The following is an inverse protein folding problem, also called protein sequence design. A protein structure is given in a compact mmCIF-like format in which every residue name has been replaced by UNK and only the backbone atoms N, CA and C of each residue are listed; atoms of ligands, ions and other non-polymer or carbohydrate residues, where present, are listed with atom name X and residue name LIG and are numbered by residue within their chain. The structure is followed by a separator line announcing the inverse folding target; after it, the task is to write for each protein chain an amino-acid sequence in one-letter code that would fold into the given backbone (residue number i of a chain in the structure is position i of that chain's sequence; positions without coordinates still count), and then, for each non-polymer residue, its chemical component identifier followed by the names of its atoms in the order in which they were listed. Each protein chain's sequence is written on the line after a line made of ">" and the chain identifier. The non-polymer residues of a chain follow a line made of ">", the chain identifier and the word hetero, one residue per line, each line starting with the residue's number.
data_IF_175196694312
#
_entry.id   IF_175196694312
#
_cell.length_a   1.000
_cell.length_b   1.000
_cell.length_c   1.000
_cell.angle_alpha   90.00
_cell.angle_beta   90.00
_cell.angle_gamma   90.00
#
_symmetry.space_group_name_H-M   'P 1'
#
loop_
_entity.id
_entity.type
_entity.pdbx_description
1 polymer ?
#
# COMPACT_ATOMS: atom_id res chain seq x y z
N UNK A 1 -11.25 -18.41 -1.66
CA UNK A 1 -9.64 -17.88 -0.71
C UNK A 1 -10.50 -16.73 0.31
N UNK A 2 -10.33 -16.91 1.91
CA UNK A 2 -11.08 -16.42 2.49
C UNK A 2 -9.59 -15.43 2.76
N UNK A 3 -9.97 -13.87 2.42
CA UNK A 3 -8.99 -13.13 2.67
C UNK A 3 -9.44 -12.08 4.52
N UNK A 4 -8.89 -12.53 5.44
CA UNK A 4 -9.13 -11.83 6.68
C UNK A 4 -7.65 -10.42 6.41
N UNK A 5 -9.04 -9.38 6.88
CA UNK A 5 -8.29 -8.41 7.28
C UNK A 5 -7.75 -7.69 8.59
N UNK A 6 -6.57 -7.44 8.96
CA UNK A 6 -6.23 -6.81 10.57
C UNK A 6 -5.78 -5.59 10.16
N UNK A 7 -6.12 -4.86 11.30
CA UNK A 7 -5.34 -3.10 10.88
C UNK A 7 -3.57 -3.36 12.65
N UNK A 8 -2.27 -2.95 11.54
CA UNK A 8 -1.72 -3.15 11.94
C UNK A 8 -1.78 -2.35 13.39
N UNK A 9 -0.57 -2.36 14.70
CA UNK A 9 -0.44 -1.99 15.71
C UNK A 9 1.04 -1.64 15.39
N UNK A 10 0.91 -0.07 15.35
CA UNK A 10 2.22 0.53 14.65
C UNK A 10 3.22 -0.21 15.69
N UNK A 11 4.51 -0.43 15.49
CA UNK A 11 5.68 -1.08 16.14
C UNK A 11 6.49 0.35 16.23
N UNK A 12 7.33 0.45 17.45
CA UNK A 12 7.95 1.70 17.68
C UNK A 12 9.55 0.95 17.07
N UNK A 13 9.89 1.14 16.29
CA UNK A 13 11.16 1.36 16.44
C UNK A 13 11.77 2.17 15.41
N UNK A 14 12.85 2.75 16.27
CA UNK A 14 13.50 4.13 16.76
C UNK A 14 14.53 4.71 15.17
N UNK A 15 13.75 3.52 14.47
CA UNK A 15 15.38 4.27 13.44
C UNK A 15 14.25 4.02 11.74
N UNK A 16 12.87 3.62 11.66
CA UNK A 16 12.40 4.56 10.61
C UNK A 16 11.53 6.02 10.45
N UNK A 17 12.44 7.06 9.79
CA UNK A 17 11.91 7.97 9.06
C UNK A 17 10.42 8.03 8.68
N UNK A 18 9.32 8.32 9.61
CA UNK A 18 7.89 8.53 9.23
C UNK A 18 8.05 10.26 8.32
N UNK A 19 7.26 9.69 7.03
CA UNK A 19 7.07 11.21 6.18
C UNK A 19 5.47 11.52 7.25
N UNK A 20 5.29 12.56 6.64
CA UNK A 20 3.71 13.01 6.79
C UNK A 20 3.56 14.37 5.72
N UNK A 21 2.38 13.69 5.05
CA UNK A 21 2.18 14.36 3.90
C UNK A 21 0.70 15.15 4.16
N UNK A 22 0.49 16.33 4.28
CA UNK A 22 -0.79 17.16 4.29
C UNK A 22 -1.70 16.66 3.24
N UNK A 23 -2.33 15.66 3.24
CA UNK A 23 -3.83 15.94 2.52
C UNK A 23 -4.64 16.62 1.93
N UNK A 24 -4.94 17.44 1.49
CA UNK A 24 -6.35 18.29 1.64
C UNK A 24 -7.55 17.32 0.66
N UNK A 25 -7.05 16.73 -0.02
CA UNK A 25 -8.26 15.84 -0.82
C UNK A 25 -8.69 15.00 0.34
N UNK A 26 -8.00 14.09 1.29
CA UNK A 26 -8.55 13.67 2.45
C UNK A 26 -8.83 13.77 3.81
N UNK A 27 -8.65 15.59 3.85
CA UNK A 27 -8.54 16.32 4.65
C UNK A 27 -7.81 15.67 6.40
N UNK A 28 -6.96 15.28 6.00
CA UNK A 28 -5.77 15.03 7.20
C UNK A 28 -4.60 14.79 6.73
N UNK A 29 -3.65 14.36 7.43
CA UNK A 29 -2.33 14.35 7.02
C UNK A 29 -1.82 12.88 7.02
N UNK A 30 -1.72 12.10 6.14
CA UNK A 30 -1.01 10.82 5.74
C UNK A 30 0.35 10.67 6.62
N UNK A 31 0.36 9.25 6.96
CA UNK A 31 1.98 8.99 7.53
C UNK A 31 2.52 7.93 6.95
N UNK A 32 3.52 8.06 6.23
CA UNK A 32 4.13 6.98 5.16
C UNK A 32 5.63 6.48 5.92
N UNK A 33 6.07 5.13 5.48
CA UNK A 33 7.31 4.66 6.09
C UNK A 33 8.23 5.01 5.00
N UNK A 34 8.36 5.55 3.67
CA UNK A 34 9.55 5.95 2.98
C UNK A 34 9.64 6.96 2.15
N UNK A 35 10.49 7.59 1.53
CA UNK A 35 9.97 9.17 0.59
C UNK A 35 9.29 8.51 -0.40
N UNK A 36 9.79 7.11 -0.75
CA UNK A 36 9.33 7.24 -2.26
C UNK A 36 7.32 6.38 -1.90
N UNK A 37 7.25 6.53 -1.09
CA UNK A 37 5.81 6.69 -0.84
C UNK A 37 5.49 8.10 -0.06
N UNK A 38 5.98 8.68 0.20
CA UNK A 38 5.91 10.54 0.81
C UNK A 38 5.75 10.90 -0.63
N UNK A 39 6.42 10.58 -2.16
CA UNK A 39 6.36 11.27 -2.96
C UNK A 39 4.84 10.67 -4.11
N UNK A 40 4.50 9.07 -3.82
CA UNK A 40 3.40 8.84 -4.61
C UNK A 40 1.98 9.40 -3.85
N UNK A 41 2.40 10.51 -2.73
CA UNK A 41 1.24 10.94 -2.07
C UNK A 41 0.86 11.80 -2.91
N UNK A 42 1.94 12.64 -3.62
CA UNK A 42 1.62 13.86 -4.98
C UNK A 42 0.74 13.04 -6.24
N UNK A 43 0.80 12.08 -6.42
CA UNK A 43 -0.14 11.50 -7.51
C UNK A 43 -1.51 11.00 -6.77
N UNK A 44 -1.39 10.67 -5.99
CA UNK A 44 -3.01 10.18 -5.17
C UNK A 44 -3.48 11.47 -4.95
N UNK A 45 -2.93 12.49 -4.32
CA UNK A 45 -3.49 13.87 -3.95
C UNK A 45 -4.12 14.39 -5.09
N UNK A 46 -3.36 14.41 -6.37
CA UNK A 46 -3.74 15.59 -7.86
C UNK A 46 -4.03 14.98 -8.89
N UNK A 47 -4.31 13.27 -8.82
CA UNK A 47 -4.84 12.77 -9.96
C UNK A 47 -6.61 13.07 -9.88
N UNK A 48 -7.29 13.74 -10.42
CA UNK A 48 -8.55 12.90 -10.77
C UNK A 48 -9.56 12.05 -11.03
N UNK A 49 -8.90 10.93 -11.18
CA UNK A 49 -9.64 9.73 -10.87
C UNK A 49 -9.36 9.18 -9.32
N UNK A 50 -8.67 9.36 -8.93
CA UNK A 50 -8.75 9.18 -7.24
C UNK A 50 -9.24 10.01 -6.55
N UNK A 51 -10.50 9.37 -5.85
CA UNK A 51 -11.46 9.71 -5.35
C UNK A 51 -10.86 9.98 -3.49
N UNK A 52 -10.40 8.68 -2.86
CA UNK A 52 -9.81 7.97 -1.04
C UNK A 52 -8.53 7.75 -1.73
N UNK A 53 -7.87 7.84 -0.68
CA UNK A 53 -6.83 6.62 -0.38
C UNK A 53 -6.19 6.79 1.49
N UNK A 54 -5.99 5.80 1.45
CA UNK A 54 -4.95 5.81 3.01
C UNK A 54 -3.75 5.20 2.78
N UNK A 55 -2.97 5.06 3.76
CA UNK A 55 -1.37 4.91 3.79
C UNK A 55 -1.81 3.03 5.25
N UNK A 56 -0.88 2.02 4.26
CA UNK A 56 -1.49 0.96 5.15
C UNK A 56 -2.49 0.48 6.11
N UNK A 57 -3.64 0.54 5.00
CA UNK A 57 -5.01 0.24 5.47
C UNK A 57 -5.00 -1.22 6.17
N UNK A 58 -4.31 -2.06 5.96
CA UNK A 58 -4.57 -3.16 6.78
C UNK A 58 -3.54 -4.42 6.64
N UNK A 59 -3.24 -4.98 7.49
CA UNK A 59 -2.67 -6.94 6.89
C UNK A 59 -3.60 -7.68 5.98
N UNK A 60 -2.99 -8.08 4.64
CA UNK A 60 -3.97 -8.82 4.13
C UNK A 60 -3.46 -10.38 4.22
N UNK A 61 -3.79 -11.35 5.03
CA UNK A 61 -3.87 -12.78 4.79
C UNK A 61 -4.23 -13.07 3.42
N UNK A 62 -3.29 -14.58 3.26
CA UNK A 62 -3.58 -15.24 2.04
C UNK A 62 -2.50 -16.53 1.94
N UNK A 63 -2.93 -17.87 1.79
CA UNK A 63 -2.46 -18.86 1.31
C UNK A 63 -1.39 -18.93 0.27
N UNK A 64 -0.23 -19.05 0.47
CA UNK A 64 0.61 -19.32 -0.66
C UNK A 64 1.59 -20.63 -0.13
N UNK A 65 1.14 -21.63 -1.55
CA UNK A 65 1.98 -23.32 -0.91
C UNK A 65 1.41 -23.95 0.16
N UNK A 66 0.19 -23.91 0.67
CA UNK A 66 0.22 -23.94 1.96
C UNK A 66 0.48 -23.43 3.03
N UNK A 67 1.38 -22.30 3.31
CA UNK A 67 2.15 -21.27 4.34
C UNK A 67 0.99 -20.04 4.31
N UNK A 68 0.50 -19.86 5.46
CA UNK A 68 -0.10 -18.21 5.72
C UNK A 68 1.34 -17.58 5.74
N UNK A 69 0.35 -16.41 5.00
CA UNK A 69 1.10 -15.07 4.88
C UNK A 69 0.17 -14.52 4.98
N UNK A 70 1.18 -12.75 4.99
CA UNK A 70 0.58 -11.57 5.78
C UNK A 70 1.03 -10.69 4.91
N UNK A 71 0.33 -9.88 3.52
CA UNK A 71 0.83 -9.07 2.92
C UNK A 71 0.67 -7.56 3.23
N UNK A 72 1.47 -6.69 3.54
CA UNK A 72 0.69 -5.54 3.71
C UNK A 72 1.36 -4.04 2.63
N UNK A 73 -0.12 -3.75 1.96
CA UNK A 73 -0.06 -2.66 0.87
C UNK A 73 0.11 -1.42 1.39
N UNK A 74 1.30 -0.62 0.50
CA UNK A 74 1.01 0.92 1.41
C UNK A 74 0.27 1.37 0.92
N UNK A 75 -0.90 1.25 -0.27
CA UNK A 75 -1.88 2.46 0.05
C UNK A 75 -3.30 1.36 0.16
N UNK A 76 -4.00 1.41 0.34
CA UNK A 76 -5.56 1.47 -0.23
C UNK A 76 -6.54 2.77 -1.18
N UNK A 77 -6.80 2.55 -2.52
CA UNK A 77 -6.99 3.86 -3.42
C UNK A 77 -8.18 3.41 -4.01
N UNK A 78 -9.07 4.62 -3.69
CA UNK A 78 -10.31 4.73 -4.47
C UNK A 78 -10.53 5.28 -5.95
N UNK A 79 -10.19 4.94 -7.37
CA UNK A 79 -10.53 5.07 -8.60
C UNK A 79 -11.72 5.12 -9.33
N UNK A 80 -12.38 6.33 -9.90
CA UNK A 80 -13.30 6.44 -10.55
C UNK A 80 -13.70 5.31 -11.47
N UNK A 81 -12.70 4.99 -12.25
CA UNK A 81 -12.49 3.85 -13.47
C UNK A 81 -12.23 3.11 -12.76
N UNK A 82 -11.57 2.32 -11.76
CA UNK A 82 -11.46 0.76 -10.89
C UNK A 82 -11.95 0.47 -9.99
N UNK A 83 -12.66 1.38 -9.04
CA UNK A 83 -13.03 1.30 -7.91
C UNK A 83 -11.72 0.98 -6.91
N UNK A 84 -12.40 0.37 -5.54
CA UNK A 84 -11.45 0.10 -4.42
C UNK A 84 -9.97 -0.59 -4.95
N UNK A 85 -8.74 -0.32 -4.80
CA UNK A 85 -7.42 -1.39 -4.97
C UNK A 85 -6.21 -0.87 -4.38
N UNK A 86 -5.50 -2.15 -4.17
CA UNK A 86 -4.19 -1.83 -3.52
C UNK A 86 -3.13 -1.44 -4.15
N UNK A 87 -2.11 -0.57 -3.65
CA UNK A 87 -1.04 -0.38 -4.43
C UNK A 87 0.22 -0.36 -3.21
N UNK A 88 1.08 -0.88 -3.96
CA UNK A 88 2.64 -1.28 -3.21
C UNK A 88 3.67 -0.07 -4.57
N UNK A 89 4.12 0.42 -3.64
CA UNK A 89 5.06 1.39 -4.14
C UNK A 89 6.69 0.74 -4.24
N UNK A 90 7.62 1.01 -5.20
CA UNK A 90 8.26 0.26 -5.75
C UNK A 90 9.21 0.96 -6.53
N UNK A 91 10.65 1.21 -6.29
CA UNK A 91 11.33 1.81 -6.78
C UNK A 91 11.78 0.83 -8.41
N UNK A 92 11.98 1.32 -9.32
CA UNK A 92 12.36 0.96 -10.53
C UNK A 92 13.93 0.34 -10.29
N UNK A 93 14.43 -0.78 -10.14
CA UNK A 93 15.62 -1.45 -10.14
C UNK A 93 16.24 -1.35 -8.61
N UNK A 94 16.72 -3.07 -8.78
CA UNK A 94 17.54 -3.43 -9.19
C UNK A 94 17.20 -4.72 -8.05
N UNK A 95 16.80 -5.81 -8.65
CA UNK A 95 16.07 -7.69 -8.88
C UNK A 95 15.19 -7.90 -9.23
N UNK A 96 15.08 -8.04 -10.49
CA UNK A 96 14.29 -9.37 -11.31
C UNK A 96 14.75 -10.97 -10.48
N UNK A 97 14.41 -10.55 -9.24
CA UNK A 97 14.64 -12.13 -8.63
C UNK A 97 13.01 -12.62 -9.10
N UNK A 98 13.11 -13.52 -9.99
CA UNK A 98 11.88 -14.45 -11.03
C UNK A 98 10.67 -14.47 -9.92
N UNK A 99 10.59 -14.51 -8.80
CA UNK A 99 9.63 -15.11 -7.62
C UNK A 99 9.10 -13.71 -7.14
N UNK A 100 9.37 -12.40 -7.37
CA UNK A 100 8.94 -11.51 -6.55
C UNK A 100 7.19 -11.25 -7.03
N UNK A 101 7.36 -11.14 -8.73
CA UNK A 101 6.74 -10.76 -9.38
C UNK A 101 5.58 -11.97 -9.79
N UNK A 102 5.24 -13.04 -9.33
CA UNK A 102 4.80 -13.83 -9.62
C UNK A 102 3.46 -14.04 -8.33
N UNK A 103 3.67 -14.13 -7.14
CA UNK A 103 3.12 -14.14 -5.98
C UNK A 103 1.72 -12.61 -5.81
N UNK A 104 2.18 -11.62 -6.49
CA UNK A 104 1.43 -10.48 -6.21
C UNK A 104 0.47 -10.00 -7.58
N UNK A 105 0.92 -11.06 -8.88
CA UNK A 105 -0.18 -11.00 -9.72
C UNK A 105 -1.74 -11.84 -9.36
N UNK A 106 -1.76 -13.05 -8.37
CA UNK A 106 -2.14 -13.70 -8.45
C UNK A 106 -3.20 -13.19 -7.81
N UNK A 107 -3.57 -11.94 -6.81
CA UNK A 107 -4.57 -11.01 -5.87
C UNK A 107 -4.72 -9.91 -6.88
N UNK A 108 -5.06 -10.21 -8.11
CA UNK A 108 -5.53 -9.00 -8.51
C UNK A 108 -7.54 -9.01 -8.61
N UNK A 109 -7.93 -8.72 -7.44
CA UNK A 109 -9.26 -8.34 -7.06
C UNK A 109 -9.81 -7.14 -7.92
#
# INVERSE_FOLDING_TARGET
>A
MLAFMYSRKGGSSNNQSVYKFASVKMGKVIRVESSLEYDACFHLEYSKDITSFVSQPCGVEYVLNGIKRTFFPDFLAESQKHGLHYLEIKRLNLNLEPNFGKENRQLKI
#
